data_IF_589340034430
#
_entry.id   IF_589340034430
#
_cell.length_a   1.000
_cell.length_b   1.000
_cell.length_c   1.000
_cell.angle_alpha   90.00
_cell.angle_beta   90.00
_cell.angle_gamma   90.00
#
_symmetry.space_group_name_H-M   'P 1'
#
loop_
_entity.id
_entity.type
_entity.pdbx_description
1 polymer ?
#
# COMPACT_ATOMS: atom_id res chain seq x y z
N UNK A 1 0.63 19.36 21.94
CA UNK A 1 -0.66 19.22 21.99
C UNK A 1 -1.77 17.78 21.22
N UNK A 2 -1.67 17.20 22.42
CA UNK A 2 -2.20 15.73 22.19
C UNK A 2 -3.35 15.68 21.44
N UNK A 3 -3.29 14.98 20.14
CA UNK A 3 -4.19 14.94 18.92
C UNK A 3 -4.83 13.37 19.36
N UNK A 4 -5.93 14.02 20.07
CA UNK A 4 -6.95 12.10 20.47
C UNK A 4 -7.15 11.52 18.92
N UNK A 5 -7.41 10.65 19.16
CA UNK A 5 -7.18 9.70 18.18
C UNK A 5 -8.77 9.62 17.89
N UNK A 6 -8.70 9.97 16.72
CA UNK A 6 -10.12 9.84 15.69
C UNK A 6 -10.66 8.43 15.97
N UNK A 7 -11.56 8.48 16.28
CA UNK A 7 -12.22 6.60 16.57
C UNK A 7 -12.53 6.16 15.08
N UNK A 8 -11.56 5.42 14.35
CA UNK A 8 -12.08 4.99 13.23
C UNK A 8 -13.72 4.17 12.81
N UNK A 9 -14.47 4.90 12.39
CA UNK A 9 -15.59 4.75 11.90
C UNK A 9 -16.32 3.09 11.83
N UNK A 10 -17.11 2.58 11.59
CA UNK A 10 -17.64 0.96 11.62
C UNK A 10 -17.15 0.49 10.13
N UNK A 11 -17.42 1.77 9.71
CA UNK A 11 -16.68 1.37 7.80
C UNK A 11 -15.59 1.06 7.61
N UNK A 12 -14.52 1.97 8.24
CA UNK A 12 -13.05 1.76 8.46
C UNK A 12 -12.54 0.37 9.31
N UNK A 13 -13.33 0.40 10.15
CA UNK A 13 -12.89 -0.95 10.67
C UNK A 13 -13.63 -2.33 9.57
N UNK A 14 -14.28 -1.91 9.30
CA UNK A 14 -14.47 -3.32 8.61
C UNK A 14 -14.00 -3.51 7.23
N UNK A 15 -13.13 -2.30 6.50
CA UNK A 15 -12.27 -2.14 5.68
C UNK A 15 -10.79 -2.67 5.89
N UNK A 16 -10.50 -2.70 7.28
CA UNK A 16 -8.96 -2.99 8.23
C UNK A 16 -8.95 -4.17 7.95
N UNK A 17 -10.33 -4.74 8.46
CA UNK A 17 -10.85 -6.50 8.68
C UNK A 17 -10.47 -7.40 7.39
N UNK A 18 -11.07 -6.35 6.03
CA UNK A 18 -10.63 -6.90 4.55
C UNK A 18 -9.53 -6.89 4.14
N UNK A 19 -8.47 -5.80 4.53
CA UNK A 19 -7.39 -5.92 4.26
C UNK A 19 -6.53 -7.12 5.25
N UNK A 20 -6.48 -7.09 6.39
CA UNK A 20 -5.98 -7.99 7.17
C UNK A 20 -6.55 -9.47 6.67
N UNK A 21 -7.58 -9.78 6.29
CA UNK A 21 -7.87 -10.96 5.32
C UNK A 21 -7.31 -11.18 4.22
N UNK A 22 -7.08 -10.21 3.67
CA UNK A 22 -6.45 -10.32 2.17
C UNK A 22 -4.82 -10.57 2.43
N UNK A 23 -3.98 -10.07 3.74
CA UNK A 23 -2.56 -9.92 3.78
C UNK A 23 -2.50 -11.44 4.53
N UNK A 24 -3.28 -11.58 5.45
CA UNK A 24 -3.22 -12.87 5.80
C UNK A 24 -3.42 -14.30 4.98
N UNK A 25 -4.70 -14.40 4.55
CA UNK A 25 -5.12 -15.61 3.81
C UNK A 25 -5.14 -15.60 2.16
N UNK A 26 -5.04 -14.45 1.93
CA UNK A 26 -5.11 -13.72 0.36
C UNK A 26 -5.89 -13.64 -0.09
N UNK A 27 -6.45 -13.43 -1.31
CA UNK A 27 -7.66 -12.78 -2.56
C UNK A 27 -8.05 -13.59 -2.53
N UNK A 28 -8.20 -14.73 -2.75
CA UNK A 28 -9.56 -15.66 -3.06
C UNK A 28 -10.71 -16.17 -1.86
N UNK A 29 -9.87 -15.84 -0.74
CA UNK A 29 -10.22 -15.65 0.29
C UNK A 29 -11.76 -14.33 0.82
N UNK A 30 -11.53 -13.27 0.39
CA UNK A 30 -11.83 -12.20 0.19
C UNK A 30 -13.37 -12.16 -0.23
N UNK A 31 -14.19 -13.01 0.41
CA UNK A 31 -15.59 -12.85 0.32
C UNK A 31 -16.75 -12.25 1.28
N UNK A 32 -17.87 -11.65 0.62
CA UNK A 32 -18.79 -10.62 2.05
C UNK A 32 -19.18 -11.85 3.29
N UNK A 33 -19.06 -12.48 3.06
CA UNK A 33 -19.11 -13.97 4.38
C UNK A 33 -18.20 -13.86 5.16
N UNK A 34 -16.94 -14.01 4.81
CA UNK A 34 -15.57 -13.70 5.06
C UNK A 34 -15.38 -12.96 5.52
N UNK A 35 -15.88 -11.41 4.93
CA UNK A 35 -15.41 -9.96 5.92
C UNK A 35 -16.36 -9.82 6.96
N UNK A 36 -17.38 -10.54 7.15
CA UNK A 36 -18.29 -10.19 7.57
C UNK A 36 -18.40 -10.77 9.51
N UNK A 37 -17.35 -12.12 9.05
CA UNK A 37 -16.97 -12.90 9.97
C UNK A 37 -15.64 -11.91 11.13
N UNK A 38 -15.00 -11.85 10.19
CA UNK A 38 -13.87 -11.30 10.49
C UNK A 38 -14.28 -9.86 11.01
N UNK A 39 -15.17 -9.04 10.59
CA UNK A 39 -15.47 -7.95 11.05
C UNK A 39 -16.66 -8.22 12.76
N UNK A 40 -16.56 -9.50 12.34
CA UNK A 40 -17.94 -9.58 13.92
C UNK A 40 -19.37 -9.23 13.46
N UNK A 41 -19.83 -9.09 12.79
CA UNK A 41 -21.18 -8.75 12.08
C UNK A 41 -21.95 -9.79 11.22
N UNK A 42 -23.45 -9.71 11.34
CA UNK A 42 -24.03 -10.40 10.18
C UNK A 42 -23.83 -9.48 9.19
N UNK A 43 -24.02 -11.06 7.59
CA UNK A 43 -24.08 -10.41 6.39
C UNK A 43 -24.73 -9.16 6.23
N UNK A 44 -25.80 -9.50 6.63
CA UNK A 44 -26.79 -8.02 6.70
C UNK A 44 -26.55 -6.93 7.13
N UNK A 45 -25.81 -6.58 8.09
CA UNK A 45 -25.02 -5.65 8.61
C UNK A 45 -23.83 -5.29 7.94
N UNK A 46 -22.96 -6.63 7.22
CA UNK A 46 -21.76 -5.74 6.48
C UNK A 46 -23.03 -5.12 4.79
N UNK A 47 -23.72 -5.81 4.54
CA UNK A 47 -24.36 -5.13 3.35
C UNK A 47 -25.50 -3.60 2.97
N UNK A 48 -25.51 -3.56 4.62
CA UNK A 48 -25.63 -2.21 4.64
C UNK A 48 -24.34 -0.97 4.72
N UNK A 49 -23.72 -1.58 4.98
CA UNK A 49 -22.27 -0.75 4.88
C UNK A 49 -21.40 -0.52 3.24
N UNK A 50 -21.48 -2.38 2.77
CA UNK A 50 -21.16 -2.28 1.24
C UNK A 50 -21.91 -3.54 0.60
N UNK A 51 -23.19 -2.79 -0.69
CA UNK A 51 -24.33 -3.57 -0.65
C UNK A 51 -24.04 -4.74 -2.10
N UNK A 52 -23.05 -4.58 -2.35
CA UNK A 52 -22.50 -5.31 -3.19
C UNK A 52 -21.13 -5.91 -2.83
N UNK A 53 -20.36 -6.92 -3.16
CA UNK A 53 -19.04 -7.38 -3.41
C UNK A 53 -17.96 -6.27 -3.98
N UNK A 54 -18.60 -5.49 -4.93
CA UNK A 54 -18.04 -4.31 -6.21
C UNK A 54 -17.76 -3.12 -5.05
N UNK A 55 -18.75 -2.84 -4.31
CA UNK A 55 -18.85 -1.84 -3.36
C UNK A 55 -17.27 -1.94 -2.18
N UNK A 56 -17.78 -3.49 -1.62
CA UNK A 56 -16.68 -3.49 -0.60
C UNK A 56 -15.19 -3.24 -1.66
N UNK A 57 -14.79 -3.93 -2.70
CA UNK A 57 -13.70 -3.25 -3.60
C UNK A 57 -13.13 -2.40 -3.65
N UNK A 58 -14.48 -1.31 -4.27
CA UNK A 58 -14.35 0.13 -3.98
C UNK A 58 -14.19 0.78 -2.91
N UNK A 59 -14.64 0.27 -1.70
CA UNK A 59 -14.30 1.06 -0.42
C UNK A 59 -13.01 0.49 -0.39
N UNK A 60 -12.20 -0.77 -0.02
CA UNK A 60 -11.03 -1.44 -0.01
C UNK A 60 -10.13 -0.57 -1.07
N UNK A 61 -10.02 -0.68 -1.96
CA UNK A 61 -9.26 0.16 -3.14
C UNK A 61 -8.80 1.48 -2.62
N UNK A 62 -10.34 2.38 -2.26
CA UNK A 62 -10.23 3.79 -1.34
C UNK A 62 -8.98 3.79 -0.08
N UNK A 63 -9.72 2.96 0.65
CA UNK A 63 -9.02 2.65 1.94
C UNK A 63 -7.51 2.65 1.83
N UNK A 64 -7.37 1.99 0.85
CA UNK A 64 -5.76 1.69 0.78
C UNK A 64 -4.96 3.05 -0.09
N UNK A 65 -5.59 2.88 -1.07
CA UNK A 65 -5.44 4.20 -1.24
C UNK A 65 -4.90 5.70 -0.76
N UNK A 66 -5.95 6.12 0.16
CA UNK A 66 -5.90 7.02 1.34
C UNK A 66 -4.37 6.71 2.21
N UNK A 67 -4.37 5.53 2.65
CA UNK A 67 -3.36 4.75 3.97
C UNK A 67 -2.33 5.28 3.10
N UNK A 68 -2.19 4.97 1.80
CA UNK A 68 -0.53 5.10 1.20
C UNK A 68 -0.30 6.71 0.68
N UNK A 69 -1.22 7.58 0.09
CA UNK A 69 -1.45 8.90 0.68
C UNK A 69 -1.00 9.68 2.11
N UNK A 70 -1.33 9.16 2.80
CA UNK A 70 -1.10 9.58 4.32
C UNK A 70 0.09 9.27 4.74
N UNK A 71 0.33 8.28 4.38
CA UNK A 71 2.32 8.20 5.21
C UNK A 71 3.00 8.38 4.27
N UNK A 72 2.58 8.69 2.64
CA UNK A 72 3.50 9.68 1.63
C UNK A 72 3.92 10.81 2.66
N UNK A 73 2.19 11.81 2.64
CA UNK A 73 2.51 12.75 2.92
C UNK A 73 3.34 13.81 4.61
N UNK A 74 3.06 12.15 5.54
CA UNK A 74 3.60 12.07 6.65
C UNK A 74 5.12 12.17 6.40
N UNK A 75 5.46 11.15 5.47
CA UNK A 75 7.07 11.23 4.89
C UNK A 75 7.67 12.15 4.92
N UNK A 76 6.97 13.10 3.83
CA UNK A 76 7.54 14.56 3.21
C UNK A 76 7.26 15.39 4.45
N UNK A 77 6.35 15.37 5.23
CA UNK A 77 6.12 16.47 6.29
C UNK A 77 7.48 16.27 7.04
N UNK A 78 8.19 15.19 7.95
CA UNK A 78 9.29 15.05 8.34
C UNK A 78 10.42 15.23 7.80
N UNK A 79 10.46 15.39 6.67
CA UNK A 79 11.76 15.94 5.29
C UNK A 79 12.73 17.25 5.65
N UNK A 80 13.70 17.56 5.77
CA UNK A 80 14.05 18.57 5.79
C UNK A 80 13.84 19.56 4.75
N UNK A 81 14.10 20.70 4.63
CA UNK A 81 14.13 21.58 3.73
C UNK A 81 14.17 21.32 2.57
N UNK A 82 15.82 20.32 2.02
CA UNK A 82 16.23 19.72 0.65
C UNK A 82 15.26 19.10 -0.04
N UNK A 83 13.93 18.23 0.49
CA UNK A 83 13.35 17.31 -0.03
C UNK A 83 14.05 15.60 0.22
N UNK A 84 13.71 14.64 0.25
CA UNK A 84 14.18 13.27 0.10
C UNK A 84 15.26 12.76 -0.85
N UNK A 85 15.87 12.08 -0.10
CA UNK A 85 17.26 11.56 -1.15
C UNK A 85 16.15 10.33 -1.92
N UNK A 86 16.74 10.01 -3.05
CA UNK A 86 16.30 8.87 -3.57
C UNK A 86 16.22 7.58 -2.58
N UNK A 87 17.82 7.61 -1.48
CA UNK A 87 17.71 6.34 -0.95
C UNK A 87 16.70 6.31 0.21
N UNK A 88 16.12 7.42 0.63
CA UNK A 88 15.48 7.69 2.09
C UNK A 88 14.07 7.51 1.24
N UNK A 89 13.70 8.29 -0.13
CA UNK A 89 12.56 7.58 -0.68
C UNK A 89 12.47 5.70 -1.00
N UNK A 90 13.41 4.99 -1.36
CA UNK A 90 13.37 3.48 -1.30
C UNK A 90 13.42 3.00 0.22
N UNK A 91 13.94 3.28 1.34
CA UNK A 91 13.91 2.71 2.59
C UNK A 91 12.13 3.10 3.03
N UNK A 92 11.81 4.38 2.56
CA UNK A 92 10.35 4.71 3.05
C UNK A 92 9.74 3.82 2.16
N UNK A 93 9.24 3.20 1.10
CA UNK A 93 8.86 2.80 0.19
C UNK A 93 9.17 0.70 0.82
N UNK A 94 10.67 0.60 1.05
CA UNK A 94 10.82 -0.48 1.74
C UNK A 94 10.23 -0.96 3.02
N UNK A 95 10.42 0.25 4.12
CA UNK A 95 10.27 0.12 5.61
C UNK A 95 8.39 0.00 5.78
N UNK A 96 7.44 -0.05 4.73
CA UNK A 96 6.46 0.02 5.31
C UNK A 96 5.54 1.25 5.05
N UNK A 97 5.58 1.60 3.31
CA UNK A 97 4.87 3.46 2.82
C UNK A 97 3.41 3.35 3.08
N UNK A 98 2.83 2.33 4.06
CA UNK A 98 1.70 2.76 4.53
C UNK A 98 1.46 2.12 5.87
N UNK A 99 2.27 1.96 6.80
CA UNK A 99 2.72 1.55 7.56
C UNK A 99 2.07 0.52 8.13
N UNK A 100 2.81 -0.26 9.38
CA UNK A 100 1.90 -1.37 10.19
C UNK A 100 0.85 -1.70 9.65
N UNK A 101 -0.32 -0.92 9.85
CA UNK A 101 -1.44 -0.36 9.21
C UNK A 101 -1.69 -1.63 8.34
N UNK A 102 -1.29 -1.34 7.13
CA UNK A 102 -1.93 -2.33 6.16
C UNK A 102 -0.99 -3.22 5.92
N UNK A 103 0.81 -4.20 6.87
CA UNK A 103 1.25 -5.07 6.16
C UNK A 103 1.45 -4.79 4.95
N UNK A 104 2.16 -3.76 4.32
CA UNK A 104 2.60 -3.65 3.23
C UNK A 104 2.70 -4.68 2.22
N UNK A 105 4.25 -5.18 2.63
CA UNK A 105 5.00 -6.39 2.51
C UNK A 105 3.99 -7.86 2.06
N UNK A 106 2.84 -7.85 2.78
CA UNK A 106 1.68 -8.83 2.57
C UNK A 106 0.49 -8.79 1.73
N UNK A 107 0.40 -7.32 1.86
CA UNK A 107 -1.16 -6.67 1.18
C UNK A 107 0.04 -6.88 -0.19
N UNK A 108 0.86 -6.18 -0.58
CA UNK A 108 0.89 -5.65 -2.14
C UNK A 108 1.49 -6.63 -2.76
N UNK A 109 1.71 -7.81 -3.05
CA UNK A 109 1.35 -8.47 -3.74
C UNK A 109 0.51 -9.62 -3.95
N UNK A 110 -0.64 -9.04 -3.28
CA UNK A 110 -2.29 -9.63 -3.26
C UNK A 110 -2.73 -8.30 -4.33
N UNK A 111 -2.34 -7.29 -3.66
CA UNK A 111 -3.12 -6.41 -4.80
C UNK A 111 -2.71 -6.33 -5.80
N UNK A 112 -1.62 -7.05 -6.45
CA UNK A 112 -1.33 -6.86 -7.79
C UNK A 112 -1.79 -8.02 -8.34
N UNK A 113 -1.47 -9.22 -7.57
CA UNK A 113 -2.52 -10.38 -7.78
C UNK A 113 -3.80 -9.94 -8.38
N UNK A 114 -4.49 -8.76 -7.48
CA UNK A 114 -6.09 -8.69 -8.09
C UNK A 114 -6.28 -7.79 -9.04
N UNK A 115 -5.03 -7.13 -9.57
CA UNK A 115 -4.88 -5.82 -10.12
C UNK A 115 -5.39 -6.50 -11.78
N UNK A 116 -4.61 -7.96 -12.08
CA UNK A 116 -5.01 -8.27 -12.83
C UNK A 116 -6.23 -9.68 -13.65
N UNK A 117 -7.05 -9.49 -12.50
CA UNK A 117 -8.95 -9.72 -12.49
C UNK A 117 -9.82 -8.85 -11.84
N UNK A 118 -9.31 -7.84 -11.35
CA UNK A 118 -10.68 -7.23 -10.84
C UNK A 118 -10.09 -5.15 -11.67
N UNK A 119 -10.53 -4.84 -12.60
CA UNK A 119 -10.71 -3.34 -13.19
C UNK A 119 -10.42 -2.47 -12.18
N UNK A 120 -11.48 -2.43 -10.86
CA UNK A 120 -11.15 -1.50 -9.76
C UNK A 120 -10.02 -1.41 -8.89
N UNK A 121 -9.06 -3.06 -8.83
CA UNK A 121 -7.69 -2.80 -8.59
C UNK A 121 -6.55 -2.34 -9.24
N UNK A 122 -6.96 -2.75 -10.87
CA UNK A 122 -6.27 -2.02 -11.63
C UNK A 122 -6.05 -0.79 -11.36
N UNK A 123 -7.22 0.03 -11.94
CA UNK A 123 -7.49 1.36 -11.48
C UNK A 123 -6.49 1.89 -10.19
N UNK A 124 -6.43 1.10 -9.12
CA UNK A 124 -5.60 1.31 -8.04
C UNK A 124 -4.54 1.65 -8.11
N UNK A 125 -3.91 0.45 -8.75
CA UNK A 125 -2.55 0.33 -8.79
C UNK A 125 -1.93 1.33 -9.89
N UNK A 126 -2.50 1.52 -10.70
CA UNK A 126 -1.78 2.41 -11.96
C UNK A 126 -2.07 3.46 -11.15
N UNK A 127 -3.04 4.54 -10.76
CA UNK A 127 -2.83 5.48 -9.88
C UNK A 127 -1.78 5.60 -8.54
N UNK A 128 -1.75 4.41 -7.95
CA UNK A 128 -0.52 4.44 -7.13
C UNK A 128 0.89 4.73 -7.75
N UNK A 129 1.17 4.01 -8.90
CA UNK A 129 2.07 4.14 -9.35
C UNK A 129 2.11 5.28 -10.17
N UNK A 130 1.33 5.84 -10.92
CA UNK A 130 1.39 7.10 -11.54
C UNK A 130 1.72 8.11 -10.63
N UNK A 131 1.52 7.90 -8.88
CA UNK A 131 1.95 9.04 -8.31
C UNK A 131 3.10 8.98 -7.74
N UNK A 132 3.81 7.89 -7.70
CA UNK A 132 4.66 7.57 -6.72
C UNK A 132 6.19 7.71 -7.95
N UNK A 133 5.53 7.26 -8.97
CA UNK A 133 6.62 7.49 -10.46
C UNK A 133 7.10 9.04 -10.98
N UNK A 134 5.85 9.81 -10.83
CA UNK A 134 6.29 11.23 -10.92
C UNK A 134 6.76 11.69 -9.84
N UNK A 135 6.78 11.73 -8.58
CA UNK A 135 7.39 11.92 -7.59
C UNK A 135 8.87 11.65 -7.43
N UNK A 136 9.19 10.27 -7.85
CA UNK A 136 10.50 9.69 -8.21
C UNK A 136 11.21 10.48 -8.75
N UNK A 137 10.61 10.60 -10.25
CA UNK A 137 11.01 11.30 -11.57
C UNK A 137 11.26 13.04 -11.49
N UNK A 138 10.76 13.56 -10.50
CA UNK A 138 11.02 14.84 -9.57
C UNK A 138 12.14 15.10 -8.92
N UNK A 139 12.52 14.11 -7.98
CA UNK A 139 13.54 14.03 -7.35
C UNK A 139 14.59 13.12 -8.15
N UNK A 140 14.79 12.62 -9.15
CA UNK A 140 15.53 12.42 -10.24
C UNK A 140 16.55 13.61 -10.75
N UNK A 141 14.88 13.94 -11.51
CA UNK A 141 15.12 15.24 -12.29
C UNK A 141 16.01 16.04 -11.44
N UNK A 142 16.15 16.78 -10.86
CA UNK A 142 16.72 17.79 -9.48
C UNK A 142 18.09 17.13 -9.15
N UNK A 143 18.60 15.89 -9.84
CA UNK A 143 19.78 15.55 -9.51
C UNK A 143 20.20 15.54 -10.64
N UNK A 144 19.64 15.78 -12.25
CA UNK A 144 20.50 15.72 -13.04
C UNK A 144 20.60 14.51 -13.63
N UNK A 145 19.18 13.39 -13.52
CA UNK A 145 19.46 11.99 -14.13
C UNK A 145 18.64 12.46 -15.83
N UNK A 146 19.40 12.07 -16.71
CA UNK A 146 19.05 11.96 -18.41
C UNK A 146 17.85 11.80 -18.89
N UNK A 147 17.54 10.78 -18.27
CA UNK A 147 15.62 10.11 -17.97
C UNK A 147 15.20 10.07 -17.01
N UNK A 148 14.78 10.81 -16.13
CA UNK A 148 14.11 10.67 -14.89
C UNK A 148 13.09 9.61 -14.72
N UNK A 149 12.38 9.78 -16.26
CA UNK A 149 10.52 9.09 -16.11
C UNK A 149 11.63 7.09 -16.32
N UNK A 150 12.12 7.01 -17.10
CA UNK A 150 13.11 5.34 -17.25
C UNK A 150 13.72 5.35 -15.62
N UNK A 151 14.09 5.96 -15.37
CA UNK A 151 14.61 6.04 -14.23
C UNK A 151 14.08 5.73 -13.11
N UNK A 152 13.12 6.54 -12.88
CA UNK A 152 12.01 6.30 -11.82
C UNK A 152 11.02 4.71 -11.95
N UNK A 153 11.17 4.04 -13.18
CA UNK A 153 10.55 3.07 -13.50
C UNK A 153 10.98 1.90 -12.88
N UNK A 154 12.59 2.17 -13.19
CA UNK A 154 13.48 1.01 -13.38
C UNK A 154 13.39 1.13 -11.44
N UNK A 155 13.90 1.80 -10.56
CA UNK A 155 13.78 2.10 -9.02
C UNK A 155 12.73 1.76 -8.71
N UNK A 156 11.40 2.08 -8.83
CA UNK A 156 10.28 1.25 -8.44
C UNK A 156 10.37 0.13 -8.84
N UNK A 157 10.45 -0.49 -9.97
CA UNK A 157 10.48 -2.37 -10.29
C UNK A 157 11.81 -3.08 -9.51
N UNK A 158 12.58 -2.26 -8.75
CA UNK A 158 13.41 -2.80 -7.85
C UNK A 158 13.05 -3.11 -6.43
N UNK A 159 12.50 -2.04 -6.19
CA UNK A 159 11.39 -1.86 -4.51
C UNK A 159 10.77 -3.23 -4.79
N UNK A 160 9.67 -3.26 -5.87
CA UNK A 160 9.09 -4.55 -5.99
C UNK A 160 9.49 -5.38 -5.90
N UNK A 161 10.21 -6.11 -6.64
CA UNK A 161 10.79 -7.13 -6.85
C UNK A 161 11.69 -7.01 -5.35
N UNK A 162 12.42 -6.47 -4.66
CA UNK A 162 12.93 -6.63 -3.03
C UNK A 162 12.11 -6.85 -2.12
N UNK A 163 10.56 -6.12 -2.39
CA UNK A 163 9.76 -6.64 -1.33
C UNK A 163 8.94 -8.04 -1.53
N UNK A 164 9.07 -8.73 -2.68
CA UNK A 164 8.75 -9.93 -3.31
C UNK A 164 9.54 -10.63 -2.39
N UNK A 165 11.09 -10.76 -2.70
CA UNK A 165 12.02 -11.67 -2.19
C UNK A 165 12.36 -11.15 -0.72
N UNK A 166 12.51 -9.96 0.29
CA UNK A 166 12.77 -9.59 1.15
C UNK A 166 11.86 -9.60 2.09
N UNK A 167 10.71 -9.37 2.41
CA UNK A 167 9.02 -9.19 2.91
C UNK A 167 9.44 -9.81 3.92
N UNK A 168 8.80 -9.50 5.42
CA UNK A 168 8.44 -10.25 5.77
C UNK A 168 7.98 -11.92 5.88
N UNK A 169 8.36 -12.81 6.68
CA UNK A 169 8.13 -14.23 6.17
C UNK A 169 8.95 -15.27 4.85
N UNK A 170 9.99 -14.12 4.19
CA UNK A 170 10.45 -14.66 3.16
C UNK A 170 11.55 -15.26 3.18
N UNK A 171 12.10 -15.93 2.58
CA UNK A 171 13.46 -16.60 2.49
C UNK A 171 14.50 -15.63 2.34
N UNK A 172 14.55 -14.65 2.24
CA UNK A 172 15.51 -13.80 2.07
C UNK A 172 15.50 -12.63 2.86
N UNK A 173 14.57 -12.70 4.00
CA UNK A 173 13.98 -11.22 4.52
C UNK A 173 15.18 -10.49 5.70
N UNK A 174 16.21 -11.26 5.87
CA UNK A 174 17.28 -11.19 6.59
C UNK A 174 18.09 -10.42 5.92
N UNK A 175 17.96 -10.34 4.73
CA UNK A 175 19.31 -9.35 3.64
C UNK A 175 18.50 -8.32 3.02
N UNK A 176 17.38 -8.20 3.36
CA UNK A 176 16.71 -6.74 3.24
C UNK A 176 17.56 -5.55 4.11
N UNK A 177 18.29 -5.57 4.70
CA UNK A 177 19.00 -4.24 5.47
C UNK A 177 20.45 -4.39 4.47
N UNK A 178 20.73 -5.25 3.58
CA UNK A 178 21.91 -5.39 3.46
C UNK A 178 22.30 -4.75 1.85
N UNK A 179 20.41 -4.88 1.35
CA UNK A 179 20.71 -4.35 -0.41
C UNK A 179 20.15 -2.94 -0.26
N UNK A 180 19.29 -2.63 0.83
CA UNK A 180 18.87 -0.97 1.05
C UNK A 180 20.06 -0.25 1.51
N UNK A 181 21.34 -0.29 1.94
CA UNK A 181 22.19 0.27 2.06
C UNK A 181 23.91 0.17 0.94
N UNK A 182 23.44 -0.77 -0.38
CA UNK A 182 24.28 -0.96 -1.30
C UNK A 182 24.08 0.22 -2.32
#
# INVERSE_FOLDING_TARGET
MTTTPVLATRREQILQEAVDLVASSGYDKLTMRAVARASGIKLGALQYHFPTRHDLLRGLASYVAEAYRDSFDAFQADLPGGGASVQELVQFLMEDAAGHRLQADRLFPQLWAMSLVEPIMEELMDNLYDEYLEKLAEMLERRGAQRPRAEAIVVMAMVDGLTLFTGDGRRWAARGPEVTTA
#
